data_IF_742511049511
#
_entry.id   IF_742511049511
#
_cell.length_a   1.000
_cell.length_b   1.000
_cell.length_c   1.000
_cell.angle_alpha   90.00
_cell.angle_beta   90.00
_cell.angle_gamma   90.00
#
_symmetry.space_group_name_H-M   'P 1'
#
loop_
_entity.id
_entity.type
_entity.pdbx_description
1 polymer ?
#
# COMPACT_ATOMS: atom_id res chain seq x y z
N UNK A 1 -0.84 23.03 -25.68
CA UNK A 1 -1.42 21.38 -24.66
C UNK A 1 -1.96 21.48 -23.09
N UNK A 2 -2.72 20.47 -23.18
CA UNK A 2 -3.68 20.74 -22.03
C UNK A 2 -2.99 20.00 -20.81
N UNK A 3 -2.37 21.14 -20.17
CA UNK A 3 -1.86 20.82 -18.70
C UNK A 3 -3.32 20.57 -17.42
N UNK A 4 -4.14 19.26 -17.42
CA UNK A 4 -5.25 19.05 -17.21
C UNK A 4 -4.34 18.98 -15.14
N UNK A 5 -5.56 20.01 -14.64
CA UNK A 5 -5.77 19.58 -13.08
C UNK A 5 -6.05 17.92 -12.87
N UNK A 6 -5.10 17.08 -12.58
CA UNK A 6 -5.94 15.80 -12.14
C UNK A 6 -5.98 16.17 -10.64
N UNK A 7 -7.46 15.92 -10.41
CA UNK A 7 -8.22 15.97 -9.27
C UNK A 7 -7.48 14.92 -8.22
N UNK A 8 -6.77 15.79 -7.19
CA UNK A 8 -6.53 15.30 -5.77
C UNK A 8 -7.28 14.37 -5.57
N UNK A 9 -6.75 12.63 -5.45
CA UNK A 9 -7.20 11.36 -5.09
C UNK A 9 -7.22 11.17 -3.62
N UNK A 10 -8.11 11.32 -2.76
CA UNK A 10 -8.07 11.19 -1.29
C UNK A 10 -8.27 9.37 -1.80
N UNK A 11 -7.37 8.77 -0.73
CA UNK A 11 -7.50 7.32 -0.52
C UNK A 11 -8.67 7.14 0.88
N UNK A 12 -8.69 7.85 1.48
CA UNK A 12 -10.30 8.18 2.11
C UNK A 12 -11.56 7.17 2.23
N UNK A 13 -12.03 6.05 2.98
CA UNK A 13 -12.77 5.14 2.91
C UNK A 13 -12.71 4.18 1.25
N UNK A 14 -11.66 4.10 1.29
CA UNK A 14 -10.80 3.32 -0.36
C UNK A 14 -10.17 2.32 0.16
N UNK A 15 -11.14 1.16 -1.01
CA UNK A 15 -9.79 -0.02 -0.85
C UNK A 15 -8.87 0.13 -1.72
N UNK A 16 -7.82 0.23 -1.15
CA UNK A 16 -5.97 0.09 -1.64
C UNK A 16 -5.74 -0.85 -2.34
N UNK A 17 -4.80 -1.28 -3.25
CA UNK A 17 -4.38 -2.66 -3.61
C UNK A 17 -2.41 -2.03 -4.06
N UNK A 18 -1.56 -2.04 -3.24
CA UNK A 18 -0.31 -1.69 -3.78
C UNK A 18 0.28 -3.18 -4.56
N UNK A 19 0.95 -2.92 -5.46
CA UNK A 19 1.78 -3.84 -6.07
C UNK A 19 3.21 -3.74 -6.20
N UNK A 20 3.79 -4.99 -4.71
CA UNK A 20 5.60 -4.38 -4.77
C UNK A 20 5.84 -5.05 -3.71
N UNK A 21 7.08 -4.99 -3.08
CA UNK A 21 7.31 -5.55 -1.87
C UNK A 21 8.73 -4.88 -1.55
N UNK A 22 9.25 -3.56 -2.31
CA UNK A 22 10.21 -2.90 -2.21
C UNK A 22 9.59 -1.61 -0.62
N UNK A 23 11.00 -1.16 -0.22
CA UNK A 23 10.74 0.14 0.58
C UNK A 23 9.14 1.16 0.07
N UNK A 24 9.18 1.74 -1.02
CA UNK A 24 8.65 1.96 -2.49
C UNK A 24 7.10 1.67 -1.94
N UNK A 25 6.81 0.25 -1.96
CA UNK A 25 5.58 -0.24 -2.28
C UNK A 25 4.69 0.21 -0.48
N UNK A 26 6.19 -0.08 0.34
CA UNK A 26 5.96 0.26 1.71
C UNK A 26 5.50 1.74 1.99
N UNK A 27 5.93 2.65 1.69
CA UNK A 27 5.82 3.94 1.52
C UNK A 27 4.16 4.22 0.77
N UNK A 28 3.66 3.83 -0.18
CA UNK A 28 2.69 3.78 -0.44
C UNK A 28 1.31 3.52 0.61
N UNK A 29 1.47 1.93 1.10
CA UNK A 29 0.99 1.35 2.19
C UNK A 29 1.07 2.03 2.98
N UNK A 30 2.31 2.86 4.11
CA UNK A 30 2.00 3.76 4.91
C UNK A 30 0.95 5.26 4.44
N UNK A 31 1.13 5.64 3.45
CA UNK A 31 0.80 6.85 3.34
C UNK A 31 -0.89 6.44 2.91
N UNK A 32 -1.76 5.45 2.32
CA UNK A 32 -2.91 4.95 1.74
C UNK A 32 -3.65 5.09 3.53
N UNK A 33 -2.77 4.33 4.23
CA UNK A 33 -2.98 4.11 5.92
C UNK A 33 -3.43 5.60 6.66
N UNK A 34 -2.56 6.45 6.61
CA UNK A 34 -2.41 7.93 6.86
C UNK A 34 -3.52 8.73 6.28
N UNK A 35 -4.05 8.40 5.16
CA UNK A 35 -4.94 8.56 4.35
C UNK A 35 -6.52 8.18 4.53
N UNK A 36 -6.67 7.36 5.56
CA UNK A 36 -7.86 6.77 5.87
C UNK A 36 -8.22 5.93 4.72
N UNK A 37 -7.75 5.10 4.22
CA UNK A 37 -7.98 4.34 3.51
C UNK A 37 -9.02 3.37 4.12
N UNK A 38 -10.12 2.76 3.56
CA UNK A 38 -10.95 1.41 4.44
C UNK A 38 -10.19 0.21 4.51
N UNK A 39 -9.45 -0.21 3.32
CA UNK A 39 -8.63 -1.08 3.02
C UNK A 39 -7.58 -1.24 2.35
N UNK A 40 -6.28 -1.85 3.08
CA UNK A 40 -4.98 -1.46 2.09
C UNK A 40 -4.33 -2.81 2.11
N UNK A 41 -4.09 -3.51 0.97
CA UNK A 41 -3.53 -4.95 0.44
C UNK A 41 -1.83 -4.80 0.14
N UNK A 42 -1.17 -4.90 0.41
CA UNK A 42 0.27 -5.26 -0.49
C UNK A 42 0.09 -6.24 -1.15
N UNK A 43 0.21 -6.84 -2.47
CA UNK A 43 0.33 -8.06 -3.03
C UNK A 43 1.84 -7.64 -3.86
N UNK A 44 2.56 -8.54 -3.33
CA UNK A 44 3.91 -8.86 -4.19
C UNK A 44 4.09 -10.60 -4.76
N UNK A 45 4.89 -10.32 -5.72
CA UNK A 45 4.86 -11.96 -6.64
C UNK A 45 5.86 -12.93 -5.64
N UNK A 46 6.43 -13.19 -4.98
CA UNK A 46 7.13 -13.44 -4.33
C UNK A 46 7.09 -14.02 -2.89
N UNK A 47 7.63 -14.83 -1.90
CA UNK A 47 7.13 -15.41 -1.09
C UNK A 47 8.07 -14.11 0.34
N UNK A 48 7.21 -13.86 1.14
CA UNK A 48 7.22 -13.02 2.06
C UNK A 48 8.80 -13.00 2.77
N UNK A 49 9.18 -13.50 2.66
CA UNK A 49 11.01 -14.40 2.85
C UNK A 49 11.82 -12.94 2.53
N UNK A 50 11.05 -13.15 1.05
CA UNK A 50 12.20 -12.07 -0.12
C UNK A 50 11.60 -11.21 -0.10
N UNK A 51 11.14 -10.21 0.62
CA UNK A 51 10.55 -9.18 1.07
C UNK A 51 11.69 -8.31 1.81
N UNK A 52 12.15 -6.95 0.55
CA UNK A 52 13.25 -6.32 1.49
C UNK A 52 12.93 -5.57 2.65
N UNK A 53 11.90 -5.29 2.92
CA UNK A 53 11.61 -4.56 3.99
C UNK A 53 11.34 -5.44 5.28
N UNK A 54 12.02 -4.60 6.53
CA UNK A 54 12.26 -5.56 7.57
C UNK A 54 11.21 -6.33 8.12
N UNK A 55 11.04 -7.88 8.06
CA UNK A 55 10.34 -8.35 8.66
C UNK A 55 9.09 -7.94 9.46
N UNK A 56 9.33 -7.15 10.34
CA UNK A 56 8.54 -6.04 10.96
C UNK A 56 7.33 -5.72 10.83
N UNK A 57 7.22 -5.18 9.75
CA UNK A 57 6.70 -4.21 9.05
C UNK A 57 5.93 -4.99 8.13
N UNK A 58 6.14 -5.91 7.28
CA UNK A 58 5.03 -7.10 6.88
C UNK A 58 3.86 -7.60 7.48
N UNK A 59 5.08 -8.40 8.78
CA UNK A 59 3.88 -8.57 9.74
C UNK A 59 2.92 -8.09 10.54
N UNK A 60 2.84 -6.40 10.66
CA UNK A 60 1.81 -5.54 11.31
C UNK A 60 0.48 -5.15 10.25
N UNK A 61 0.77 -5.91 8.90
CA UNK A 61 -0.46 -5.43 7.97
C UNK A 61 -0.91 -6.54 7.33
N UNK A 62 -0.28 -7.67 7.16
CA UNK A 62 -1.12 -8.58 6.63
C UNK A 62 -1.82 -9.38 7.89
N UNK A 63 -3.12 -8.34 8.61
CA UNK A 63 -4.26 -9.32 8.83
C UNK A 63 -5.06 -9.55 7.97
N UNK A 64 -4.97 -10.80 7.48
CA UNK A 64 -5.60 -11.44 6.85
C UNK A 64 -6.98 -11.82 7.09
N UNK A 65 -7.82 -10.86 7.14
CA UNK A 65 -9.49 -11.14 7.37
C UNK A 65 -9.96 -10.99 6.37
N UNK A 66 -10.45 -12.36 6.26
CA UNK A 66 -11.51 -13.49 5.42
C UNK A 66 -11.49 -13.07 4.22
#
# INVERSE_FOLDING_TARGET
>A
MKTADEPYVSMEGKRVVVLGGGDTAMDCVRTSVRQNAAHVICAYRRDEENMPGSKREVKKRARRRR
#
